data_IF_890921092076
#
_entry.id   IF_890921092076
#
_cell.length_a   1.000
_cell.length_b   1.000
_cell.length_c   1.000
_cell.angle_alpha   90.00
_cell.angle_beta   90.00
_cell.angle_gamma   90.00
#
_symmetry.space_group_name_H-M   'P 1'
#
loop_
_entity.id
_entity.type
_entity.pdbx_description
1 polymer ?
#
# COMPACT_ATOMS: atom_id res chain seq x y z
N UNK A 1 -4.38 25.83 -12.83
CA UNK A 1 -4.42 24.28 -13.19
C UNK A 1 -4.89 23.43 -11.47
N UNK A 2 -6.14 23.06 -11.67
CA UNK A 2 -6.84 23.02 -10.53
C UNK A 2 -6.26 21.91 -9.32
N UNK A 3 -5.89 23.02 -7.96
CA UNK A 3 -4.32 22.23 -7.47
C UNK A 3 -5.28 20.94 -6.82
N UNK A 4 -6.94 20.72 -6.58
CA UNK A 4 -6.77 19.44 -5.65
C UNK A 4 -6.61 18.10 -6.85
N UNK A 5 -7.37 18.34 -7.62
CA UNK A 5 -6.70 17.25 -9.20
C UNK A 5 -5.53 17.21 -9.65
N UNK A 6 -4.20 17.91 -9.47
CA UNK A 6 -2.75 17.74 -9.37
C UNK A 6 -2.89 16.94 -8.07
N UNK A 7 -3.43 17.17 -6.92
CA UNK A 7 -2.32 16.26 -5.52
C UNK A 7 -3.73 14.93 -5.73
N UNK A 8 -4.59 14.56 -6.31
CA UNK A 8 -4.71 13.49 -6.53
C UNK A 8 -4.18 12.84 -7.31
N UNK A 9 -4.20 13.62 -8.63
CA UNK A 9 -3.17 12.77 -9.99
C UNK A 9 -1.84 12.05 -9.27
N UNK A 10 -1.36 13.13 -8.41
CA UNK A 10 0.36 12.76 -7.77
C UNK A 10 -0.10 11.55 -6.67
N UNK A 11 -1.04 11.54 -5.76
CA UNK A 11 -1.61 10.19 -4.71
C UNK A 11 -1.72 8.71 -5.64
N UNK A 12 -2.37 8.93 -6.65
CA UNK A 12 -3.05 8.08 -7.80
C UNK A 12 -1.34 7.03 -7.60
N UNK A 13 -0.32 8.52 -8.13
CA UNK A 13 1.05 7.22 -8.19
C UNK A 13 1.66 6.98 -7.11
N UNK A 14 1.26 7.86 -6.34
CA UNK A 14 1.83 6.70 -4.42
C UNK A 14 1.20 5.44 -3.98
N UNK A 15 -0.20 5.45 -4.46
CA UNK A 15 -0.75 4.20 -4.07
C UNK A 15 -0.52 2.96 -4.71
N UNK A 16 0.54 3.19 -5.96
CA UNK A 16 1.12 1.48 -6.40
C UNK A 16 2.39 1.30 -5.62
N UNK A 17 3.05 2.17 -5.03
CA UNK A 17 4.50 2.27 -4.50
C UNK A 17 3.83 1.92 -2.86
N UNK A 18 2.95 2.30 -2.47
CA UNK A 18 2.36 1.94 -1.33
C UNK A 18 1.55 0.41 -0.82
N UNK A 19 1.07 -0.29 -2.15
CA UNK A 19 0.65 -1.53 -2.57
C UNK A 19 1.62 -2.45 -2.57
N UNK A 20 3.35 -1.93 -3.59
CA UNK A 20 3.95 -2.49 -3.57
C UNK A 20 4.55 -3.10 -2.19
N UNK A 21 4.28 -1.67 -1.47
CA UNK A 21 5.79 -2.06 0.24
C UNK A 21 4.55 -3.28 0.79
N UNK A 22 3.40 -3.14 0.53
CA UNK A 22 2.43 -4.09 1.57
C UNK A 22 2.43 -5.17 0.77
N UNK A 23 2.52 -5.62 -0.73
CA UNK A 23 2.38 -6.82 -1.10
C UNK A 23 3.30 -7.69 -1.34
N UNK A 24 4.80 -6.97 -1.99
CA UNK A 24 6.04 -7.62 -2.33
C UNK A 24 6.07 -8.54 -0.84
N UNK A 25 6.50 -8.08 -0.12
CA UNK A 25 6.80 -8.57 1.34
C UNK A 25 5.90 -9.41 2.02
N UNK A 26 4.79 -9.32 2.12
CA UNK A 26 3.91 -10.37 2.73
C UNK A 26 2.45 -10.56 2.54
N UNK A 27 2.13 -10.28 0.92
CA UNK A 27 1.20 -10.01 0.54
C UNK A 27 1.42 -11.41 -0.55
N UNK A 28 2.30 -11.75 -0.84
CA UNK A 28 2.66 -12.80 -1.39
C UNK A 28 1.35 -14.28 -1.26
N UNK A 29 0.89 -15.38 -1.73
CA UNK A 29 0.66 -16.19 -1.25
C UNK A 29 1.08 -17.97 -1.51
N UNK A 30 1.31 -18.61 -0.59
CA UNK A 30 2.45 -19.34 -0.15
C UNK A 30 1.21 -20.95 -1.03
N UNK A 31 -0.30 -20.51 -0.93
CA UNK A 31 -1.06 -21.62 -1.36
C UNK A 31 -1.74 -21.04 -3.03
N UNK A 32 -1.53 -20.36 -3.83
CA UNK A 32 -1.30 -19.37 -5.23
C UNK A 32 -0.35 -19.06 -5.75
N UNK A 33 0.25 -19.58 -6.41
CA UNK A 33 1.37 -19.35 -7.43
C UNK A 33 1.13 -18.17 -8.58
N UNK A 34 -0.03 -17.44 -8.39
CA UNK A 34 -0.20 -16.15 -9.14
C UNK A 34 0.85 -15.26 -8.31
N UNK A 35 1.94 -14.87 -9.78
CA UNK A 35 2.15 -13.88 -9.29
C UNK A 35 2.16 -12.31 -8.94
N UNK A 36 2.56 -11.60 -8.20
CA UNK A 36 2.02 -10.08 -7.50
C UNK A 36 2.43 -8.95 -8.28
N UNK A 37 3.54 -9.08 -8.72
CA UNK A 37 4.21 -8.13 -9.53
C UNK A 37 3.50 -7.79 -10.79
N UNK A 38 2.80 -8.59 -11.56
CA UNK A 38 2.48 -7.96 -12.76
C UNK A 38 0.66 -6.97 -12.27
N UNK A 39 0.26 -7.28 -11.45
CA UNK A 39 -0.25 -6.64 -11.22
C UNK A 39 -0.29 -5.13 -10.78
N UNK A 40 0.83 -5.20 -9.93
CA UNK A 40 1.89 -3.95 -9.20
C UNK A 40 2.23 -3.07 -10.38
N UNK A 41 2.63 -3.64 -11.59
CA UNK A 41 3.29 -2.86 -12.40
C UNK A 41 1.90 -2.27 -13.33
N UNK A 42 0.78 -3.08 -13.69
CA UNK A 42 0.01 -2.56 -14.06
C UNK A 42 -1.33 -1.34 -12.99
N UNK A 43 -1.07 -1.46 -11.99
CA UNK A 43 -1.31 -0.48 -11.11
C UNK A 43 -1.32 0.82 -11.15
N UNK A 44 -0.02 1.24 -11.56
CA UNK A 44 0.14 2.74 -12.29
C UNK A 44 -0.39 3.31 -13.04
N UNK A 45 -1.33 2.01 -13.84
CA UNK A 45 -2.27 2.62 -15.20
C UNK A 45 -3.49 2.42 -14.49
N UNK A 46 -3.87 1.50 -14.40
CA UNK A 46 -5.28 1.46 -13.80
C UNK A 46 -5.77 1.05 -12.35
N UNK A 47 -4.74 1.56 -11.72
CA UNK A 47 -4.99 1.76 -10.04
C UNK A 47 -5.36 -0.12 -9.20
N UNK A 48 -6.72 0.29 -8.62
CA UNK A 48 -7.67 -0.48 -7.98
C UNK A 48 -7.73 -1.71 -9.13
N UNK A 49 -8.31 -0.99 -10.03
CA UNK A 49 -8.84 -2.00 -11.00
C UNK A 49 -8.03 -2.64 -11.76
N UNK A 50 -7.16 -2.84 -11.70
CA UNK A 50 -5.41 -3.81 -11.52
C UNK A 50 -5.14 -4.45 -10.79
N UNK A 51 -5.63 -4.42 -9.16
CA UNK A 51 -5.31 -5.24 -8.46
C UNK A 51 -6.55 -6.21 -7.93
N UNK A 52 -7.52 -5.50 -7.80
CA UNK A 52 -8.83 -6.56 -8.01
C UNK A 52 -8.72 -7.85 -8.22
N UNK A 53 -8.01 -8.33 -9.73
CA UNK A 53 -7.84 -9.35 -9.73
C UNK A 53 -7.08 -10.52 -8.86
N UNK A 54 -5.69 -9.71 -8.19
CA UNK A 54 -5.59 -10.28 -7.12
C UNK A 54 -5.59 -10.45 -6.23
N UNK A 55 -6.82 -9.46 -5.53
CA UNK A 55 -7.25 -9.92 -4.31
C UNK A 55 -8.15 -10.91 -4.46
N UNK A 56 -8.56 -11.03 -5.20
CA UNK A 56 -9.99 -12.65 -5.29
C UNK A 56 -9.07 -13.27 -5.54
N UNK A 57 -8.04 -13.30 -6.37
CA UNK A 57 -7.13 -15.00 -6.55
C UNK A 57 -6.04 -14.90 -5.07
N UNK A 58 -5.77 -14.29 -4.42
CA UNK A 58 -5.24 -14.35 -3.48
C UNK A 58 -5.29 -15.11 -2.27
N UNK A 59 -4.73 -15.75 -1.65
CA UNK A 59 -5.38 -16.75 -0.75
C UNK A 59 -4.08 -17.06 0.62
N UNK A 60 -4.65 -17.02 2.06
CA UNK A 60 -3.23 -17.26 3.06
C UNK A 60 -2.68 -18.22 3.03
N UNK A 61 -1.75 -18.69 3.87
CA UNK A 61 -1.04 -17.54 4.54
C UNK A 61 0.08 -16.86 3.64
N UNK A 62 0.90 -16.03 4.06
CA UNK A 62 2.51 -15.65 3.30
C UNK A 62 3.16 -16.58 3.26
N UNK A 63 4.11 -16.35 2.18
CA UNK A 63 5.31 -17.57 2.60
C UNK A 63 6.03 -16.95 3.46
N UNK A 64 7.00 -18.23 3.35
CA UNK A 64 8.22 -17.48 4.64
C UNK A 64 9.23 -16.77 4.09
N UNK A 65 9.58 -15.70 4.34
CA UNK A 65 10.42 -14.90 3.39
C UNK A 65 11.92 -15.37 3.96
N UNK A 66 13.21 -15.67 3.70
CA UNK A 66 14.14 -15.33 3.63
C UNK A 66 15.16 -14.31 3.91
N UNK A 67 15.86 -14.28 4.89
CA UNK A 67 16.38 -12.97 5.26
C UNK A 67 17.53 -12.11 3.58
N UNK A 68 17.67 -13.00 3.28
CA UNK A 68 18.70 -13.34 2.26
C UNK A 68 18.04 -12.25 0.85
N UNK A 69 16.15 -12.98 1.02
CA UNK A 69 15.54 -12.13 -0.01
C UNK A 69 15.15 -11.09 0.02
N UNK A 70 15.38 -10.49 1.13
CA UNK A 70 15.03 -9.36 1.98
C UNK A 70 15.76 -8.12 1.52
N UNK A 71 17.34 -8.75 0.94
CA UNK A 71 18.25 -7.53 1.18
C UNK A 71 18.42 -7.31 -0.46
N UNK A 72 17.50 -8.62 -1.55
CA UNK A 72 17.54 -8.11 -2.59
C UNK A 72 16.59 -6.98 -3.07
N UNK A 73 16.86 -6.24 -4.18
CA UNK A 73 16.40 -5.66 -4.75
C UNK A 73 15.10 -6.12 -5.64
N UNK A 74 13.91 -5.99 -5.32
CA UNK A 74 13.32 -4.04 -5.06
C UNK A 74 12.59 -4.48 -3.68
N UNK A 75 13.20 -5.64 -2.98
CA UNK A 75 12.49 -5.52 -1.67
C UNK A 75 13.01 -4.80 -0.62
N UNK A 76 14.53 -4.77 -0.53
CA UNK A 76 15.30 -3.36 0.64
C UNK A 76 14.54 -2.35 0.00
N UNK A 77 14.24 -1.86 -1.27
CA UNK A 77 13.55 -0.76 -1.13
C UNK A 77 12.77 -0.13 -0.70
N UNK A 78 11.56 -1.06 -0.67
CA UNK A 78 10.51 -1.35 -0.42
C UNK A 78 10.57 -1.68 1.14
N UNK A 79 11.32 -2.23 2.16
CA UNK A 79 11.39 -1.85 2.89
C UNK A 79 11.98 -1.25 3.79
N UNK A 80 12.64 0.05 3.44
CA UNK A 80 13.13 1.34 3.70
C UNK A 80 12.81 2.05 4.31
N UNK A 81 12.99 2.31 5.22
CA UNK A 81 12.15 3.17 6.15
C UNK A 81 12.62 4.73 5.28
N UNK A 82 13.14 5.20 5.05
CA UNK A 82 13.63 6.45 4.48
C UNK A 82 12.36 6.47 3.23
N UNK A 83 12.47 5.54 2.82
CA UNK A 83 11.27 5.14 1.72
C UNK A 83 10.12 5.13 1.80
N UNK A 84 9.62 5.33 2.73
CA UNK A 84 8.63 5.35 4.06
C UNK A 84 7.93 6.63 4.77
N UNK A 85 9.23 7.24 5.06
CA UNK A 85 9.20 8.56 5.65
C UNK A 85 9.01 9.33 4.32
N UNK A 86 9.93 9.31 3.30
CA UNK A 86 9.45 9.94 1.87
C UNK A 86 7.93 10.05 1.42
N UNK A 87 7.48 8.56 1.42
CA UNK A 87 6.28 8.43 0.97
C UNK A 87 5.29 8.96 1.70
N UNK A 88 5.39 9.17 3.29
CA UNK A 88 4.73 9.66 4.48
C UNK A 88 4.52 11.69 4.43
N UNK A 89 5.72 11.68 4.12
CA UNK A 89 5.94 12.82 3.55
C UNK A 89 5.62 13.50 2.95
N UNK A 90 5.78 13.04 1.62
CA UNK A 90 4.74 13.40 -0.19
C UNK A 90 3.12 13.02 -0.30
N UNK A 91 2.78 12.28 1.13
CA UNK A 91 1.26 12.28 0.87
C UNK A 91 1.04 13.11 1.86
N UNK A 92 1.46 13.49 3.03
CA UNK A 92 1.05 14.86 3.89
C UNK A 92 1.40 16.05 2.87
N UNK A 93 2.48 16.08 2.29
CA UNK A 93 2.46 17.43 1.83
C UNK A 93 1.13 17.67 0.44
N UNK A 94 1.03 16.74 -0.20
CA UNK A 94 0.08 16.49 -1.45
C UNK A 94 -1.76 16.87 -0.35
N UNK A 95 -1.72 16.30 0.42
CA UNK A 95 -2.93 16.49 1.13
C UNK A 95 -3.18 17.51 1.55
N UNK A 96 -2.36 18.18 2.13
CA UNK A 96 -2.20 19.95 2.28
C UNK A 96 -2.18 20.82 1.39
N UNK A 97 -1.73 20.78 0.59
CA UNK A 97 -1.77 21.72 -0.96
C UNK A 97 -3.36 21.38 -1.53
N UNK A 98 -3.71 20.33 -1.57
CA UNK A 98 -5.37 20.22 -1.85
C UNK A 98 -6.42 20.62 -0.73
N UNK A 99 -5.59 20.53 0.59
CA UNK A 99 -6.48 21.46 1.60
C UNK A 99 -6.48 22.72 1.39
N UNK A 100 -4.85 23.01 1.87
CA UNK A 100 -5.17 24.63 1.33
C UNK A 100 -6.00 25.13 0.07
N UNK A 101 -6.07 24.27 -0.74
CA UNK A 101 -6.75 24.86 -1.66
C UNK A 101 -7.81 25.95 -1.69
N UNK A 102 -8.54 26.89 -2.56
CA UNK A 102 -8.93 28.29 -2.70
C UNK A 102 -10.60 27.10 -2.74
N UNK A 103 -11.89 27.68 -2.08
CA UNK A 103 -13.08 27.29 -2.19
C UNK A 103 -13.35 26.95 -3.56
N UNK A 104 -12.96 28.07 -4.42
CA UNK A 104 -13.39 28.24 -6.06
C UNK A 104 -12.64 26.78 -6.87
N UNK A 105 -11.51 26.37 -5.88
CA UNK A 105 -11.25 25.44 -6.63
C UNK A 105 -11.87 24.52 -6.47
N UNK A 106 -12.26 24.25 -5.22
CA UNK A 106 -13.02 22.75 -4.59
C UNK A 106 -14.21 22.54 -5.91
N UNK A 107 -15.31 23.76 -5.79
CA UNK A 107 -16.42 23.57 -6.52
C UNK A 107 -16.07 23.18 -7.92
N UNK A 108 -15.04 23.77 -8.32
CA UNK A 108 -14.34 23.48 -9.88
C UNK A 108 -13.81 21.38 -9.96
N UNK A 109 -13.16 21.35 -8.69
CA UNK A 109 -13.10 20.49 -9.21
C UNK A 109 -14.42 19.27 -9.00
N UNK A 110 -15.32 19.63 -8.39
CA UNK A 110 -16.63 19.29 -8.01
C UNK A 110 -17.55 18.90 -9.28
N UNK A 111 -17.19 20.00 -9.87
CA UNK A 111 -17.48 20.16 -11.23
C UNK A 111 -17.33 19.04 -12.54
N UNK A 112 -15.80 18.57 -12.43
CA UNK A 112 -15.38 17.90 -12.82
C UNK A 112 -15.72 16.43 -12.97
N UNK A 113 -15.47 16.32 -11.37
CA UNK A 113 -15.88 14.63 -10.52
C UNK A 113 -17.35 14.37 -11.59
N UNK A 114 -18.20 15.52 -11.90
CA UNK A 114 -19.57 15.32 -11.66
C UNK A 114 -20.01 15.04 -13.80
N UNK A 115 -18.77 15.75 -14.43
CA UNK A 115 -18.96 15.89 -15.89
C UNK A 115 -17.95 14.98 -16.27
N UNK A 116 -16.69 15.38 -15.81
CA UNK A 116 -15.32 13.69 -16.31
C UNK A 116 -15.69 12.20 -15.92
N UNK A 117 -16.23 11.67 -16.94
CA UNK A 117 -16.01 10.36 -16.88
C UNK A 117 -14.86 9.57 -16.18
N UNK A 118 -13.73 10.12 -16.50
CA UNK A 118 -12.37 10.01 -16.67
C UNK A 118 -12.36 10.44 -14.94
N UNK A 119 -12.37 11.83 -14.46
CA UNK A 119 -11.60 12.07 -13.35
C UNK A 119 -12.79 10.86 -12.01
N UNK A 120 -13.95 11.12 -12.73
CA UNK A 120 -15.19 10.31 -11.69
C UNK A 120 -14.36 8.91 -11.05
N UNK A 121 -13.99 8.22 -12.08
CA UNK A 121 -13.29 6.50 -12.32
C UNK A 121 -11.97 6.84 -11.16
N UNK A 122 -11.37 7.72 -11.34
CA UNK A 122 -10.07 7.99 -10.82
C UNK A 122 -10.49 8.29 -9.16
N UNK A 123 -11.75 8.48 -9.05
CA UNK A 123 -11.78 8.92 -7.97
C UNK A 123 -12.20 7.51 -6.71
N UNK A 124 -13.43 6.81 -8.05
CA UNK A 124 -13.71 5.47 -7.69
C UNK A 124 -12.32 4.87 -7.09
N UNK A 125 -11.62 4.95 -7.83
CA UNK A 125 -10.41 4.04 -7.63
C UNK A 125 -9.74 4.58 -6.64
N UNK A 126 -9.54 6.18 -6.14
CA UNK A 126 -8.58 6.35 -4.86
C UNK A 126 -9.23 5.55 -3.97
N UNK A 127 -10.71 5.83 -3.74
CA UNK A 127 -11.60 5.18 -2.78
C UNK A 127 -11.36 4.11 -2.62
N UNK A 128 -11.19 2.99 -3.37
CA UNK A 128 -11.06 1.81 -3.74
C UNK A 128 -9.43 1.27 -2.99
N UNK A 129 -8.86 1.86 -3.24
CA UNK A 129 -7.30 2.23 -2.74
C UNK A 129 -7.14 1.85 -1.62
N UNK A 130 -7.81 2.81 -0.86
CA UNK A 130 -8.28 3.21 0.18
C UNK A 130 -8.73 2.43 1.26
N UNK A 131 -9.74 2.11 0.74
CA UNK A 131 -10.38 1.23 1.69
C UNK A 131 -9.82 -0.27 1.75
N UNK A 132 -8.95 -0.59 0.60
CA UNK A 132 -8.58 -2.01 0.77
C UNK A 132 -7.47 -1.76 1.95
N UNK A 133 -6.64 -0.94 1.53
CA UNK A 133 -5.60 -0.64 2.44
C UNK A 133 -5.83 -1.13 3.65
N UNK A 134 -6.49 -0.36 4.83
CA UNK A 134 -6.19 -1.36 6.35
C UNK A 134 -6.54 -2.64 6.16
N UNK A 135 -7.37 -3.23 5.09
CA UNK A 135 -6.86 -5.24 5.31
C UNK A 135 -5.53 -5.38 4.77
N UNK A 136 -5.15 -4.73 3.99
CA UNK A 136 -3.79 -5.24 3.34
C UNK A 136 -2.58 -5.29 4.90
N UNK A 137 -2.91 -3.69 5.42
CA UNK A 137 -2.24 -3.34 6.70
C UNK A 137 -2.37 -4.54 8.18
N UNK A 138 -3.40 -4.65 8.02
CA UNK A 138 -3.81 -6.20 9.27
C UNK A 138 -3.06 -7.71 8.80
N UNK A 139 -3.05 -8.09 7.30
CA UNK A 139 -2.49 -8.93 6.55
C UNK A 139 -0.86 -8.68 6.94
N UNK A 140 -0.34 -7.46 6.95
CA UNK A 140 1.15 -7.37 7.18
C UNK A 140 1.49 -7.37 8.39
N UNK A 141 0.61 -7.01 9.34
CA UNK A 141 0.82 -7.15 10.77
C UNK A 141 0.78 -8.51 11.45
N UNK A 142 0.04 -9.41 10.63
CA UNK A 142 -0.40 -10.62 11.07
C UNK A 142 0.73 -11.85 10.89
N UNK A 143 1.57 -11.42 9.33
CA UNK A 143 2.58 -12.10 8.84
C UNK A 143 3.63 -12.00 9.57
N UNK A 144 4.20 -10.20 9.97
CA UNK A 144 5.19 -9.87 11.07
C UNK A 144 4.66 -10.48 12.99
N UNK A 145 3.78 -10.90 13.23
CA UNK A 145 3.57 -10.83 14.48
C UNK A 145 3.92 -10.06 15.22
N UNK A 146 3.29 -9.04 14.70
CA UNK A 146 3.66 -7.47 15.11
C UNK A 146 2.67 -7.05 16.72
N UNK A 147 2.92 -6.33 17.72
CA UNK A 147 1.49 -6.06 18.51
C UNK A 147 1.68 -4.83 18.15
N UNK A 148 0.56 -4.28 16.91
CA UNK A 148 0.69 -2.94 16.36
C UNK A 148 -1.13 -3.32 15.72
N UNK A 149 -2.12 -4.28 16.24
CA UNK A 149 -3.77 -4.11 16.27
C UNK A 149 -4.49 -2.26 15.67
N UNK A 150 -3.42 -1.67 17.07
CA UNK A 150 -4.03 -0.33 16.74
C UNK A 150 -3.91 0.44 15.55
N UNK A 151 -2.79 0.32 14.80
CA UNK A 151 -2.18 0.83 13.38
C UNK A 151 -3.76 0.10 12.40
N UNK A 152 -4.15 -0.65 12.70
CA UNK A 152 -5.50 -1.20 11.80
C UNK A 152 -6.47 0.30 11.48
N UNK A 153 -6.73 0.74 12.14
CA UNK A 153 -7.96 2.09 12.25
C UNK A 153 -7.25 2.95 11.37
N UNK A 154 -5.78 3.35 11.61
CA UNK A 154 -5.22 4.44 11.34
C UNK A 154 -4.94 4.40 10.01
N UNK A 155 -5.23 3.00 9.00
CA UNK A 155 -5.08 2.99 7.59
C UNK A 155 -6.41 3.28 7.05
N UNK A 156 -7.43 3.54 7.90
CA UNK A 156 -8.44 4.38 7.13
C UNK A 156 -8.01 6.09 6.48
N UNK A 157 -7.00 6.24 7.07
CA UNK A 157 -6.46 7.43 6.30
C UNK A 157 -6.04 7.47 5.10
N UNK A 158 -6.99 8.06 3.94
CA UNK A 158 -5.89 7.50 2.93
C UNK A 158 -4.88 8.21 2.78
N UNK A 159 -4.13 7.24 2.42
CA UNK A 159 -2.22 7.39 1.59
C UNK A 159 -1.60 7.43 3.05
N UNK A 160 -1.97 8.43 4.19
CA UNK A 160 -1.11 8.51 5.60
C UNK A 160 -1.45 7.40 6.78
N UNK A 161 -2.23 7.03 6.54
CA UNK A 161 -2.89 5.91 7.40
C UNK A 161 -1.29 4.56 6.42
N UNK A 162 -2.09 4.01 5.92
CA UNK A 162 -0.63 3.17 4.94
C UNK A 162 0.84 3.17 5.52
N UNK A 163 0.90 4.57 5.15
CA UNK A 163 2.15 5.19 4.81
C UNK A 163 2.78 5.07 6.09
N UNK A 164 1.80 5.71 6.96
CA UNK A 164 2.82 5.82 8.50
C UNK A 164 2.82 4.34 9.41
N UNK A 165 2.02 3.65 8.61
CA UNK A 165 2.24 2.22 9.42
C UNK A 165 3.60 1.35 8.71
N UNK A 166 3.60 1.71 7.47
CA UNK A 166 5.17 1.03 6.73
C UNK A 166 6.24 1.84 7.09
N UNK A 167 5.98 3.44 7.94
CA UNK A 167 6.99 3.99 8.37
C UNK A 167 7.42 3.29 10.43
N UNK A 168 6.26 2.65 10.61
CA UNK A 168 6.22 2.59 11.76
C UNK A 168 6.71 0.74 12.00
N UNK A 169 6.27 0.27 10.84
CA UNK A 169 6.56 -1.23 11.33
C UNK A 169 7.47 -1.96 11.69
N UNK A 170 7.97 -3.02 12.31
CA UNK A 170 9.01 -3.46 12.54
C UNK A 170 9.76 -3.83 11.06
N UNK A 171 10.79 -3.79 10.82
CA UNK A 171 11.89 -4.66 9.65
C UNK A 171 11.97 -6.55 10.17
N UNK A 172 11.36 -7.14 8.55
CA UNK A 172 11.87 -8.23 8.41
C UNK A 172 12.81 -8.99 9.52
N UNK A 173 14.13 -8.08 8.96
CA UNK A 173 14.91 -8.96 9.57
C UNK A 173 15.42 -8.83 10.79
N UNK A 174 14.72 -8.11 11.79
CA UNK A 174 14.59 -7.95 13.26
C UNK A 174 13.61 -9.32 14.25
N UNK A 175 12.95 -9.86 12.92
CA UNK A 175 12.06 -10.76 13.63
C UNK A 175 13.32 -11.96 13.90
N UNK A 176 12.44 -12.64 15.27
CA UNK A 176 12.85 -13.91 15.59
C UNK A 176 13.50 -14.79 14.92
N UNK A 177 14.42 -15.48 13.98
CA UNK A 177 14.61 -16.39 12.86
C UNK A 177 13.72 -17.63 13.89
N UNK A 178 12.80 -18.34 13.06
CA UNK A 178 12.41 -19.47 12.92
C UNK A 178 13.34 -20.55 13.41
N UNK A 179 13.42 -21.01 14.29
CA UNK A 179 14.13 -22.02 15.18
C UNK A 179 13.37 -23.52 14.57
N UNK A 180 13.38 -24.19 13.22
CA UNK A 180 13.06 -25.15 12.74
C UNK A 180 13.62 -25.90 13.97
N UNK A 181 12.66 -26.68 14.74
CA UNK A 181 13.22 -27.67 15.69
C UNK A 181 12.97 -28.84 14.26
N UNK A 182 14.44 -29.38 14.25
CA UNK A 182 14.92 -30.45 13.65
C UNK A 182 13.65 -31.68 15.18
N UNK A 183 13.13 -32.10 14.26
CA UNK A 183 11.97 -33.05 15.09
C UNK A 183 12.85 -34.36 14.17
N UNK A 184 14.10 -35.12 14.22
CA UNK A 184 14.49 -36.02 14.09
C UNK A 184 14.74 -36.50 15.44
N UNK A 185 14.43 -37.83 15.31
CA UNK A 185 14.44 -39.40 16.08
C UNK A 185 13.71 -38.96 17.63
N UNK A 186 12.68 -39.79 17.73
CA UNK A 186 12.69 -41.18 18.40
C UNK A 186 11.56 -42.15 17.94
#
# INVERSE_FOLDING_TARGET
MNEVLVALWYIMGLWPLLYSMLLLPTGRSSRSKVPVWPFLVLSFFGGAYALIPYFVLWRPPPPPIEEEEISRWPLNFLESRITAAITLGAGLGLIGYAALAGGDTWKEFYQYFRESKFIHATCIDFTLLSTFAPFWVYNDITARRCKGSWLVPVALVPVVGPALYILLRPSLSSLPTRSTSTDEET
#
